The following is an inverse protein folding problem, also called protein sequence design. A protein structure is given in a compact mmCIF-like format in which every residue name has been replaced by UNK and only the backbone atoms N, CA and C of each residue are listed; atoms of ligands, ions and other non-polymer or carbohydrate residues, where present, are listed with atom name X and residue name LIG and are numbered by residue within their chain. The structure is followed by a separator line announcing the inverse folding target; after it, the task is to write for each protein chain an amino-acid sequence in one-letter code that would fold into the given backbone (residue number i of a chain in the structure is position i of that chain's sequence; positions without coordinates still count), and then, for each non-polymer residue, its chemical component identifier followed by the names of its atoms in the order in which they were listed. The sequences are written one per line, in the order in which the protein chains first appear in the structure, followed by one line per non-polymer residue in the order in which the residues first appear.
data_IF_302306067310
#
_entry.id   IF_302306067310
#
_cell.length_a   1.000
_cell.length_b   1.000
_cell.length_c   1.000
_cell.angle_alpha   90.00
_cell.angle_beta   90.00
_cell.angle_gamma   90.00
#
_symmetry.space_group_name_H-M   'P 1'
#
loop_
_entity.id
_entity.type
_entity.pdbx_description
1 polymer ?
#
# COMPACT_ATOMS: atom_id res chain seq x y z
N UNK A 1 2.49 -3.76 13.54
CA UNK A 1 2.68 -5.66 14.05
C UNK A 1 3.94 -6.45 13.69
N UNK A 2 4.27 -6.93 14.17
CA UNK A 2 5.20 -8.31 13.69
C UNK A 2 4.79 -9.06 12.88
N UNK A 3 5.30 -9.97 11.72
CA UNK A 3 4.43 -10.72 11.23
C UNK A 3 3.97 -12.04 12.31
N UNK A 4 4.97 -12.47 12.96
CA UNK A 4 4.69 -14.10 14.38
C UNK A 4 4.94 -13.22 15.71
N UNK A 5 4.23 -13.53 16.49
CA UNK A 5 4.65 -12.74 17.93
C UNK A 5 4.53 -14.06 18.65
N UNK A 6 4.87 -13.91 19.78
CA UNK A 6 4.25 -14.93 21.37
C UNK A 6 2.88 -14.86 21.32
N UNK A 7 2.28 -16.32 21.50
CA UNK A 7 0.68 -16.45 21.54
C UNK A 7 -0.34 -15.36 21.92
N UNK A 8 0.42 -14.48 22.67
CA UNK A 8 -0.38 -13.81 23.56
C UNK A 8 -0.32 -12.44 23.17
N UNK A 9 0.48 -12.16 21.93
CA UNK A 9 0.83 -10.69 21.03
C UNK A 9 0.16 -10.66 20.36
N UNK A 10 -0.39 -9.93 19.67
CA UNK A 10 -0.76 -9.63 18.28
C UNK A 10 0.14 -9.37 17.30
N UNK A 11 -0.03 -9.99 16.17
CA UNK A 11 0.85 -10.25 15.09
C UNK A 11 -0.41 -10.27 13.63
N UNK A 12 0.81 -10.34 12.76
CA UNK A 12 0.05 -9.68 11.10
C UNK A 12 -1.15 -11.51 10.93
N UNK A 13 -0.19 -12.42 10.98
CA UNK A 13 -0.29 -13.88 10.76
C UNK A 13 -1.24 -14.26 11.32
N UNK A 14 -1.59 -13.66 12.58
CA UNK A 14 -3.12 -14.25 13.63
C UNK A 14 -3.98 -13.29 13.41
N UNK A 15 -3.54 -12.03 12.87
CA UNK A 15 -4.95 -11.26 12.23
C UNK A 15 -5.58 -11.42 10.91
N UNK A 16 -4.56 -12.46 10.06
CA UNK A 16 -5.35 -12.73 8.69
C UNK A 16 -5.59 -14.27 8.74
N UNK A 17 -5.20 -15.18 9.90
CA UNK A 17 -5.64 -16.22 10.41
C UNK A 17 -7.48 -16.30 11.13
N UNK A 18 -7.66 -14.89 12.13
CA UNK A 18 -8.70 -14.68 12.64
C UNK A 18 -9.56 -14.41 11.72
N UNK A 19 -9.06 -13.36 10.42
CA UNK A 19 -10.15 -13.25 9.44
C UNK A 19 -10.29 -14.02 8.44
N UNK A 20 -9.49 -15.08 8.05
CA UNK A 20 -10.15 -16.53 7.55
C UNK A 20 -11.16 -17.52 8.19
N UNK A 21 -11.04 -17.14 9.46
CA UNK A 21 -11.95 -18.36 10.51
C UNK A 21 -13.11 -17.87 10.56
N UNK A 22 -13.42 -16.37 11.08
CA UNK A 22 -14.67 -15.19 11.61
C UNK A 22 -15.34 -15.02 10.38
N UNK A 23 -14.73 -14.74 9.10
CA UNK A 23 -15.42 -14.01 8.14
C UNK A 23 -15.31 -14.52 7.24
N UNK A 24 -14.75 -16.24 7.13
CA UNK A 24 -14.85 -16.68 5.73
C UNK A 24 -13.78 -15.85 4.54
N UNK A 25 -13.53 -15.68 4.70
CA UNK A 25 -12.01 -15.22 3.77
C UNK A 25 -11.21 -16.51 3.64
N UNK A 26 -10.32 -17.03 2.50
CA UNK A 26 -9.85 -18.07 2.04
C UNK A 26 -8.02 -17.50 2.18
N UNK A 27 -7.81 -18.16 3.07
CA UNK A 27 -6.02 -18.20 3.23
C UNK A 27 -5.33 -18.68 1.98
N UNK A 28 -4.24 -17.63 2.03
CA UNK A 28 -3.13 -17.77 0.54
C UNK A 28 -2.01 -17.92 1.66
N UNK A 29 -1.28 -19.01 1.13
CA UNK A 29 0.21 -19.94 1.73
C UNK A 29 1.29 -19.40 0.96
N UNK A 30 2.33 -19.01 1.12
CA UNK A 30 4.16 -18.99 0.78
C UNK A 30 4.59 -20.23 1.54
N UNK A 31 4.74 -21.26 1.13
CA UNK A 31 5.23 -22.32 2.18
C UNK A 31 4.56 -21.97 3.75
N UNK A 32 4.80 -22.28 4.65
CA UNK A 32 3.86 -22.39 5.78
C UNK A 32 3.32 -20.70 6.53
N UNK A 33 3.70 -19.86 5.06
CA UNK A 33 3.59 -18.49 5.94
C UNK A 33 1.94 -18.15 5.06
N UNK A 34 0.97 -17.34 5.53
CA UNK A 34 0.10 -17.04 5.02
C UNK A 34 0.41 -15.32 4.62
N UNK A 35 0.21 -15.27 3.36
CA UNK A 35 0.58 -13.73 3.18
C UNK A 35 -0.20 -13.27 2.27
N UNK A 36 -1.64 -13.47 2.17
CA UNK A 36 -2.92 -12.99 1.79
C UNK A 36 -4.31 -13.46 2.20
N UNK A 37 -5.42 -12.87 2.10
CA UNK A 37 -6.88 -13.68 2.29
C UNK A 37 -7.63 -12.91 1.09
N UNK A 38 -8.49 -14.43 0.66
CA UNK A 38 -8.85 -13.95 -0.79
C UNK A 38 -10.90 -14.16 -0.15
N UNK A 39 -11.61 -12.92 -0.70
CA UNK A 39 -12.88 -13.64 -0.87
C UNK A 39 -13.62 -13.24 -2.15
N UNK A 40 -14.40 -14.16 -2.84
CA UNK A 40 -14.85 -13.18 -4.24
C UNK A 40 -13.88 -13.17 -5.01
N UNK A 41 -13.82 -12.05 -5.59
CA UNK A 41 -13.21 -11.07 -6.20
C UNK A 41 -12.06 -10.33 -5.35
N UNK A 42 -12.05 -10.14 -4.22
CA UNK A 42 -11.02 -9.41 -3.96
C UNK A 42 -10.17 -10.15 -2.61
N UNK A 43 -8.96 -9.01 -2.33
CA UNK A 43 -8.50 -10.06 -1.50
C UNK A 43 -7.44 -9.02 -0.13
N UNK A 44 -6.84 -9.03 0.49
CA UNK A 44 -5.95 -8.47 1.61
C UNK A 44 -4.67 -9.30 1.05
N UNK A 45 -3.96 -8.36 1.15
CA UNK A 45 -2.46 -8.69 0.71
C UNK A 45 -1.81 -8.21 1.52
N UNK A 46 -0.43 -8.73 2.42
CA UNK A 46 0.40 -8.12 3.05
C UNK A 46 1.91 -7.46 2.00
N UNK A 47 2.29 -6.23 2.39
CA UNK A 47 3.21 -5.69 1.51
C UNK A 47 4.25 -5.98 2.51
N UNK A 48 5.52 -5.42 1.97
CA UNK A 48 6.63 -5.94 2.57
C UNK A 48 7.48 -5.07 4.12
N UNK A 49 6.46 -4.19 4.89
CA UNK A 49 6.86 -3.42 5.50
C UNK A 49 5.53 -4.17 6.51
N UNK A 50 4.64 -5.03 6.27
CA UNK A 50 3.49 -5.48 7.03
C UNK A 50 2.37 -4.44 6.83
N UNK A 51 2.21 -3.66 5.99
CA UNK A 51 1.20 -3.25 5.31
C UNK A 51 0.17 -4.06 5.26
N UNK A 52 -1.37 -3.86 5.58
CA UNK A 52 -2.80 -4.51 4.99
C UNK A 52 -3.38 -3.65 3.59
N UNK A 53 -2.91 -4.67 2.52
CA UNK A 53 -3.57 -3.79 1.49
C UNK A 53 -4.90 -4.34 0.68
N UNK A 54 -5.85 -3.53 0.73
CA UNK A 54 -7.00 -4.07 -0.14
C UNK A 54 -6.94 -4.34 -1.17
N UNK A 55 -6.71 -5.51 -2.18
CA UNK A 55 -7.30 -5.02 -3.67
C UNK A 55 -8.73 -5.59 -3.88
N UNK A 56 -9.61 -4.23 -4.15
CA UNK A 56 -10.63 -4.03 -4.38
C UNK A 56 -11.09 -5.24 -5.67
N UNK A 57 -12.51 -5.57 -5.95
CA UNK A 57 -13.34 -6.38 -6.48
C UNK A 57 -13.50 -5.52 -7.55
N UNK A 58 -13.13 -5.88 -8.92
CA UNK A 58 -14.17 -4.62 -10.48
C UNK A 58 -15.66 -4.58 -9.67
N UNK A 59 -15.59 -3.50 -9.55
CA UNK A 59 -17.15 -2.81 -9.33
C UNK A 59 -17.65 -1.68 -10.37
N UNK A 60 -19.21 -2.03 -10.18
CA UNK A 60 -19.79 -1.17 -11.83
C UNK A 60 -19.93 -0.14 -11.09
N UNK A 61 -19.61 0.48 -10.40
CA UNK A 61 -20.00 2.07 -9.60
C UNK A 61 -19.19 2.69 -8.21
N UNK A 62 -18.99 3.43 -7.92
CA UNK A 62 -17.99 4.53 -6.54
C UNK A 62 -18.68 3.71 -4.75
N UNK A 63 -20.26 4.04 -5.15
CA UNK A 63 -21.08 3.53 -4.22
C UNK A 63 -20.89 2.13 -3.38
N UNK A 64 -20.46 1.35 -4.85
CA UNK A 64 -20.27 -0.44 -4.57
C UNK A 64 -18.56 -0.23 -3.97
N UNK A 65 -18.17 0.74 -4.64
CA UNK A 65 -16.73 0.34 -4.05
C UNK A 65 -15.95 1.05 -2.70
N UNK A 66 -17.73 1.63 -2.57
CA UNK A 66 -17.18 2.63 -0.97
C UNK A 66 -18.00 1.00 0.28
N UNK A 67 -18.82 0.69 -0.20
CA UNK A 67 -19.71 -0.19 0.96
C UNK A 67 -18.28 -1.36 1.20
N UNK A 68 -17.67 -1.94 -0.06
CA UNK A 68 -17.00 -2.97 0.35
C UNK A 68 -15.58 -2.29 0.89
N UNK A 69 -15.50 -1.05 1.13
CA UNK A 69 -14.35 -0.71 1.51
C UNK A 69 -14.56 -0.38 3.47
N UNK A 70 -16.07 -0.27 3.62
CA UNK A 70 -16.45 0.51 4.74
C UNK A 70 -16.35 -0.90 5.19
N UNK A 71 -16.75 -2.38 4.88
CA UNK A 71 -16.81 -3.69 5.43
C UNK A 71 -15.98 -4.26 5.33
N UNK A 72 -14.92 -3.98 4.85
CA UNK A 72 -13.61 -4.08 5.29
C UNK A 72 -12.72 -3.55 6.59
N UNK A 73 -13.07 -2.33 6.69
CA UNK A 73 -12.62 -0.99 7.51
C UNK A 73 -13.07 -1.82 8.69
N UNK A 74 -14.67 -2.40 8.76
CA UNK A 74 -15.40 -2.22 9.85
C UNK A 74 -14.61 -3.84 10.51
N UNK A 75 -14.91 -5.03 9.39
CA UNK A 75 -14.52 -6.37 9.86
C UNK A 75 -12.80 -6.05 10.92
N UNK A 76 -12.07 -5.54 10.02
CA UNK A 76 -11.08 -5.21 10.41
C UNK A 76 -10.11 -4.14 11.71
N UNK A 77 -10.85 -2.96 12.43
CA UNK A 77 -11.39 -2.32 13.13
C UNK A 77 -11.77 -3.12 14.72
N UNK A 78 -12.58 -3.99 14.33
CA UNK A 78 -13.26 -4.99 15.03
C UNK A 78 -11.65 -6.26 15.67
N UNK A 79 -11.66 -6.60 14.92
CA UNK A 79 -10.03 -7.42 14.89
C UNK A 79 -8.83 -7.23 15.48
N UNK A 80 -8.69 -5.49 15.07
CA UNK A 80 -7.33 -4.80 15.70
C UNK A 80 -7.89 -4.59 17.25
N UNK A 81 -9.11 -3.82 17.54
CA UNK A 81 -9.52 -3.92 18.79
C UNK A 81 -9.34 -4.93 19.63
N UNK A 82 -10.11 -6.16 19.23
CA UNK A 82 -9.58 -7.42 19.78
C UNK A 82 -8.48 -8.14 20.19
N UNK A 83 -7.32 -7.67 19.55
CA UNK A 83 -6.23 -8.10 19.69
C UNK A 83 -5.43 -6.76 19.83
N UNK A 84 -6.01 -5.42 20.14
CA UNK A 84 -5.02 -4.52 21.27
C UNK A 84 -4.35 -3.74 20.14
N UNK A 85 -4.48 -3.70 18.85
CA UNK A 85 -3.74 -3.07 17.88
C UNK A 85 -5.16 -1.98 17.34
N UNK A 86 -4.58 -0.68 16.35
CA UNK A 86 -4.85 -0.13 15.95
C UNK A 86 -4.95 0.08 14.84
N UNK A 87 -5.62 0.53 13.67
CA UNK A 87 -5.49 0.69 12.40
C UNK A 87 -4.86 2.01 11.81
N UNK A 88 -3.96 2.27 11.00
CA UNK A 88 -3.76 3.81 10.64
C UNK A 88 -2.90 4.04 9.21
N UNK A 89 -4.00 4.59 8.59
CA UNK A 89 -4.66 5.21 7.48
C UNK A 89 -3.08 6.43 6.80
N UNK A 90 -2.12 6.13 6.75
CA UNK A 90 -1.19 7.49 6.62
C UNK A 90 -0.50 7.14 5.48
N UNK A 91 0.01 8.42 4.34
CA UNK A 91 1.16 7.95 3.42
C UNK A 91 2.36 7.30 3.70
N UNK A 92 3.06 7.62 4.97
CA UNK A 92 3.89 6.99 5.29
C UNK A 92 4.19 6.76 6.80
N UNK A 93 5.17 5.55 7.70
CA UNK A 93 4.98 5.04 8.75
C UNK A 93 5.77 6.67 9.68
N UNK A 94 4.79 7.49 10.55
CA UNK A 94 5.33 8.55 11.34
C UNK A 94 6.37 7.90 12.61
N UNK A 95 6.76 7.62 12.72
CA UNK A 95 7.18 6.77 14.12
C UNK A 95 8.50 5.60 13.81
N UNK A 96 8.35 4.93 12.64
CA UNK A 96 8.83 3.77 12.86
C UNK A 96 10.44 4.26 11.72
N UNK A 97 11.63 3.38 12.22
CA UNK A 97 12.79 3.80 11.44
C UNK A 97 12.59 2.37 10.35
N UNK A 98 13.48 2.71 9.75
CA UNK A 98 13.54 1.87 8.08
C UNK A 98 14.12 0.44 9.10
N UNK A 99 12.95 -0.39 8.36
CA UNK A 99 13.67 -1.93 9.45
C UNK A 99 14.95 -2.58 8.06
N UNK A 100 15.64 -3.34 9.11
CA UNK A 100 16.82 -3.96 8.09
C UNK A 100 16.19 -5.18 6.77
N UNK A 101 15.37 -5.86 7.16
CA UNK A 101 14.88 -7.00 6.62
C UNK A 101 12.89 -6.65 6.41
N UNK A 102 12.68 -6.86 5.15
CA UNK A 102 10.76 -7.28 5.37
C UNK A 102 10.54 -7.73 6.69
N UNK A 103 9.54 -7.00 7.08
CA UNK A 103 8.39 -7.84 8.12
C UNK A 103 8.10 -9.07 7.68
N UNK A 104 7.48 -9.34 6.63
CA UNK A 104 6.90 -10.48 6.28
C UNK A 104 7.89 -11.36 5.53
N UNK A 105 7.73 -12.60 5.54
CA UNK A 105 8.82 -13.37 5.15
C UNK A 105 8.10 -14.35 3.76
N UNK A 106 8.65 -13.52 2.79
CA UNK A 106 8.02 -13.78 1.42
C UNK A 106 9.41 -13.61 0.27
N UNK A 107 9.49 -14.87 -0.55
CA UNK A 107 10.58 -14.77 -1.19
C UNK A 107 10.76 -13.80 -1.86
N UNK A 108 9.48 -13.15 -2.66
CA UNK A 108 9.74 -11.75 -3.69
C UNK A 108 10.32 -10.48 -2.64
N UNK A 109 9.79 -10.60 -1.49
CA UNK A 109 10.28 -9.25 -0.89
C UNK A 109 12.22 -9.55 0.18
N UNK A 110 12.19 -10.59 0.00
CA UNK A 110 13.79 -10.96 0.43
C UNK A 110 14.90 -10.48 -0.59
N UNK A 111 14.21 -10.98 -2.15
CA UNK A 111 14.73 -10.79 -3.29
C UNK A 111 14.89 -9.18 -3.67
N UNK A 112 13.83 -8.12 -3.13
CA UNK A 112 13.88 -6.78 -3.58
C UNK A 112 14.54 -6.27 -2.69
N UNK A 113 14.84 -6.99 -1.07
CA UNK A 113 15.82 -6.57 -0.23
C UNK A 113 17.44 -6.75 -0.27
N UNK A 114 17.63 -7.94 -1.26
CA UNK A 114 18.93 -8.01 -1.23
C UNK A 114 19.39 -6.87 -2.87
N UNK A 115 18.31 -6.70 -3.28
CA UNK A 115 18.59 -5.67 -4.26
C UNK A 115 18.61 -3.76 -3.86
N UNK A 116 18.51 -3.90 -2.58
CA UNK A 116 18.19 -2.53 -1.87
C UNK A 116 19.34 -1.82 -2.09
N UNK A 117 20.56 -2.21 -2.19
CA UNK A 117 21.54 -0.87 -3.04
C UNK A 117 20.96 0.18 -4.30
N UNK A 118 20.42 -0.56 -4.63
CA UNK A 118 19.32 0.20 -5.92
C UNK A 118 17.99 1.11 -5.72
N UNK A 119 17.61 0.93 -4.50
CA UNK A 119 16.05 1.12 -4.24
C UNK A 119 15.71 1.94 -2.97
N UNK A 120 15.25 2.82 -2.65
CA UNK A 120 15.24 3.01 -1.17
C UNK A 120 14.09 2.49 -0.27
N UNK A 121 14.27 1.46 -0.05
CA UNK A 121 13.53 0.76 0.64
C UNK A 121 12.58 0.70 1.29
N UNK A 122 12.45 2.76 2.54
CA UNK A 122 11.43 3.04 2.89
C UNK A 122 10.52 3.29 1.70
N UNK A 123 10.31 3.23 0.80
CA UNK A 123 9.11 3.39 -0.38
C UNK A 123 8.33 1.87 -0.47
N UNK A 124 8.89 0.69 -0.28
CA UNK A 124 8.31 -0.48 -0.05
C UNK A 124 7.83 -0.79 1.21
N UNK A 125 8.48 -0.12 1.92
CA UNK A 125 8.37 -0.85 3.88
C UNK A 125 7.60 0.52 4.58
N UNK A 126 7.58 1.24 4.14
CA UNK A 126 7.20 2.24 5.57
C UNK A 126 5.66 3.27 4.47
N UNK A 127 5.95 2.76 3.31
CA UNK A 127 4.68 4.05 2.96
C UNK A 127 3.18 3.21 2.40
N UNK A 128 2.15 3.76 2.47
CA UNK A 128 0.94 3.32 2.35
C UNK A 128 0.20 3.84 1.52
N UNK A 129 -0.79 3.45 0.51
CA UNK A 129 -1.59 4.25 -0.92
C UNK A 129 -2.89 4.05 -0.77
N UNK A 130 -3.55 5.28 -1.73
CA UNK A 130 -4.87 4.30 -2.44
C UNK A 130 -4.67 4.43 -3.72
N UNK A 131 -4.73 3.44 -4.28
CA UNK A 131 -4.92 3.59 -6.19
C UNK A 131 -6.29 3.27 -6.03
N UNK A 132 -6.07 3.77 -7.87
CA UNK A 132 -6.78 3.59 -8.93
C UNK A 132 -6.58 3.94 -10.40
N UNK A 133 -6.49 2.05 -11.09
CA UNK A 133 -6.44 1.83 -12.00
C UNK A 133 -7.79 2.03 -12.98
N UNK A 134 -6.93 2.48 -14.19
CA UNK A 134 -7.79 3.59 -14.90
C UNK A 134 -7.54 2.66 -16.44
N UNK A 135 -8.59 2.15 -16.60
CA UNK A 135 -9.04 1.62 -18.50
C UNK A 135 -8.88 2.26 -19.53
N UNK A 136 -7.99 1.84 -20.34
CA UNK A 136 -8.20 2.60 -21.76
C UNK A 136 -8.34 1.69 -22.73
N UNK A 137 -9.32 2.12 -23.73
CA UNK A 137 -9.74 1.43 -25.13
C UNK A 137 -8.71 1.56 -26.25
N UNK A 138 -7.71 2.43 -26.45
CA UNK A 138 -7.11 2.18 -27.21
C UNK A 138 -5.45 3.54 -26.83
N UNK A 139 -4.36 3.20 -27.91
CA UNK A 139 -3.06 4.06 -27.14
C UNK A 139 -3.35 5.31 -27.25
N UNK A 140 -4.34 5.86 -28.02
CA UNK A 140 -4.55 7.60 -28.00
C UNK A 140 -5.62 7.81 -26.83
N UNK A 141 -6.39 7.10 -26.47
CA UNK A 141 -7.36 7.19 -25.07
C UNK A 141 -6.36 7.11 -23.77
N UNK A 142 -5.18 5.84 -24.06
CA UNK A 142 -4.22 5.66 -22.87
C UNK A 142 -3.49 7.13 -22.65
N UNK A 143 -2.74 7.89 -24.00
CA UNK A 143 -2.45 8.61 -23.90
C UNK A 143 -2.84 9.92 -23.15
N UNK A 144 -4.02 10.16 -24.00
CA UNK A 144 -4.89 11.67 -23.05
C UNK A 144 -5.27 11.38 -21.69
N UNK A 145 -5.29 9.97 -21.35
CA UNK A 145 -5.57 9.28 -20.15
C UNK A 145 -4.17 10.36 -18.90
N UNK A 146 -3.15 9.78 -19.15
CA UNK A 146 -1.58 9.79 -18.91
C UNK A 146 -1.53 11.13 -18.78
N UNK A 147 -1.33 12.01 -20.02
CA UNK A 147 -1.43 13.24 -19.27
C UNK A 147 -2.50 13.99 -18.59
N UNK A 148 -3.76 13.60 -18.70
CA UNK A 148 -5.02 14.53 -17.96
C UNK A 148 -4.11 14.30 -16.39
N UNK A 149 -3.67 12.38 -15.94
CA UNK A 149 -3.43 12.63 -14.83
C UNK A 149 -2.31 12.92 -14.63
N UNK A 150 -1.11 13.43 -15.07
CA UNK A 150 0.35 14.15 -15.14
C UNK A 150 -0.05 15.57 -14.75
N UNK A 151 -0.76 16.05 -15.25
CA UNK A 151 -1.70 17.38 -15.25
C UNK A 151 -1.82 17.85 -13.67
N UNK A 152 -2.67 16.77 -13.84
CA UNK A 152 -3.57 16.58 -12.30
C UNK A 152 -2.61 16.71 -10.48
N UNK A 153 -1.67 15.45 -10.91
CA UNK A 153 -0.69 14.88 -10.08
C UNK A 153 -0.51 16.37 -8.86
N UNK A 154 -0.13 17.51 -9.38
CA UNK A 154 0.36 18.11 -8.20
C UNK A 154 -0.78 18.57 -7.22
N UNK A 155 -2.24 18.65 -8.04
CA UNK A 155 -3.36 18.74 -7.03
C UNK A 155 -3.89 17.67 -6.70
N UNK A 156 -3.38 16.84 -6.60
CA UNK A 156 -4.10 15.52 -6.05
C UNK A 156 -3.10 14.97 -5.17
N UNK A 157 -1.78 15.13 -4.85
CA UNK A 157 -0.46 15.31 -3.90
C UNK A 157 -1.00 16.06 -3.05
N UNK A 158 -1.43 17.83 -3.32
CA UNK A 158 -1.91 18.63 -2.35
C UNK A 158 -3.38 18.22 -1.76
N UNK A 159 -4.00 17.73 -2.24
CA UNK A 159 -5.50 17.03 -1.66
C UNK A 159 -5.23 15.73 -0.79
N UNK A 160 -4.82 15.26 -1.23
CA UNK A 160 -4.13 14.01 -0.10
C UNK A 160 -2.88 13.29 0.85
N UNK A 161 -2.08 14.53 0.74
CA UNK A 161 -1.28 14.73 1.21
C UNK A 161 -1.17 14.76 2.83
N UNK A 162 -1.03 13.34 3.34
CA UNK A 162 -1.40 12.99 4.71
C UNK A 162 0.37 11.91 5.31
N UNK A 163 1.19 12.68 5.60
CA UNK A 163 2.38 12.24 5.82
C UNK A 163 3.41 12.88 6.17
N UNK A 164 3.35 13.50 7.00
CA UNK A 164 4.16 15.17 7.70
C UNK A 164 5.26 14.60 8.41
N UNK A 165 5.59 13.33 9.17
CA UNK A 165 5.88 13.04 10.19
C UNK A 165 7.66 11.90 9.83
N UNK A 166 8.56 11.83 10.20
CA UNK A 166 9.37 10.64 9.52
C UNK A 166 10.24 10.49 10.95
N UNK A 167 10.15 9.01 11.62
CA UNK A 167 11.20 9.13 12.83
C UNK A 167 10.71 9.57 13.82
N UNK A 168 9.59 10.21 14.29
CA UNK A 168 8.99 11.23 15.65
C UNK A 168 9.04 12.63 14.76
N UNK A 169 9.42 12.99 14.07
CA UNK A 169 9.48 14.33 13.98
C UNK A 169 9.40 15.02 12.62
N UNK A 170 8.67 16.21 12.64
CA UNK A 170 8.22 17.21 11.37
C UNK A 170 9.09 17.00 9.75
N UNK A 171 8.87 16.63 9.05
CA UNK A 171 9.90 16.04 8.00
C UNK A 171 9.85 17.31 7.17
N UNK A 172 9.12 18.50 7.09
CA UNK A 172 9.12 19.98 6.53
C UNK A 172 8.18 19.77 5.46
N UNK A 173 7.72 18.35 5.11
CA UNK A 173 6.83 18.39 4.07
C UNK A 173 5.13 17.79 3.96
N UNK A 174 3.85 18.39 4.04
CA UNK A 174 3.15 17.66 3.98
C UNK A 174 2.64 16.16 3.43
N UNK A 175 3.35 16.29 2.21
CA UNK A 175 3.72 14.28 1.83
C UNK A 175 5.27 14.40 1.82
N UNK A 176 5.53 13.41 2.78
CA UNK A 176 6.82 13.33 2.62
C UNK A 176 6.83 11.73 1.78
N UNK A 177 5.98 10.83 1.95
CA UNK A 177 5.63 9.48 1.08
C UNK A 177 6.55 10.49 -0.80
N UNK A 178 5.68 11.70 -1.18
CA UNK A 178 5.79 11.77 -2.20
C UNK A 178 6.64 12.53 -2.58
N UNK A 179 7.65 13.44 -1.91
CA UNK A 179 9.40 13.80 -1.43
C UNK A 179 10.49 12.50 -1.72
N UNK A 180 9.67 11.45 -1.27
CA UNK A 180 10.76 9.80 -1.34
C UNK A 180 10.64 9.43 -2.39
N UNK A 181 9.41 8.99 -3.10
CA UNK A 181 9.10 8.92 -4.66
C UNK A 181 9.60 9.58 -5.46
N UNK A 182 10.18 10.90 -5.33
CA UNK A 182 10.14 12.14 -6.04
C UNK A 182 11.91 11.78 -6.19
N UNK A 183 12.89 11.63 -5.62
CA UNK A 183 13.68 11.39 -5.50
C UNK A 183 14.12 9.96 -5.85
N UNK A 184 13.59 9.13 -5.18
CA UNK A 184 13.89 7.71 -5.60
C UNK A 184 13.71 7.50 -7.26
N UNK A 185 12.82 8.20 -8.34
CA UNK A 185 12.66 8.27 -9.52
C UNK A 185 12.34 9.27 -10.38
N UNK A 186 13.54 10.21 -9.56
CA UNK A 186 13.71 11.26 -10.49
C UNK A 186 13.97 11.92 -11.80
N UNK A 187 15.13 10.78 -12.23
CA UNK A 187 15.52 10.56 -13.57
C UNK A 187 14.15 10.19 -14.29
N UNK A 188 13.43 8.98 -14.34
CA UNK A 188 12.11 8.57 -14.65
C UNK A 188 11.03 9.31 -15.01
N UNK A 189 10.65 10.29 -13.52
CA UNK A 189 9.52 11.17 -13.87
C UNK A 189 9.73 12.31 -14.84
N UNK A 190 11.02 13.17 -14.81
CA UNK A 190 11.58 13.81 -15.46
C UNK A 190 11.25 13.20 -17.30
N UNK A 191 11.93 12.61 -17.62
CA UNK A 191 11.81 11.61 -18.60
C UNK A 191 10.47 11.32 -19.25
N UNK A 192 9.21 10.85 -18.30
CA UNK A 192 8.01 10.75 -18.40
C UNK A 192 7.22 12.23 -19.19
N UNK A 193 7.90 13.17 -18.18
CA UNK A 193 6.72 13.98 -18.10
C UNK A 193 7.06 15.01 -19.98
N UNK A 194 8.51 14.60 -20.20
CA UNK A 194 8.72 15.26 -21.61
C UNK A 194 8.17 14.46 -22.68
N UNK A 195 8.34 13.48 -22.31
CA UNK A 195 7.64 12.08 -23.33
C UNK A 195 6.05 12.51 -23.47
N UNK A 196 5.28 12.54 -22.51
CA UNK A 196 3.88 12.43 -22.28
C UNK A 196 3.70 14.03 -23.12
N UNK A 197 4.03 15.03 -22.64
CA UNK A 197 4.07 16.27 -23.25
C UNK A 197 4.42 16.80 -24.67
N UNK A 198 5.96 15.89 -25.58
CA UNK A 198 6.07 16.22 -26.75
C UNK A 198 5.39 16.22 -27.70
N UNK A 199 5.83 16.73 -29.07
CA UNK A 199 4.75 17.41 -29.95
C UNK A 199 4.85 16.29 -30.85
N UNK A 200 5.85 14.69 -30.86
CA UNK A 200 5.70 13.58 -31.65
C UNK A 200 4.95 12.72 -31.85
#
# INVERSE_FOLDING_TARGET
LPYRAADDQPSIEKLLKTLADRYAWTPVFEGENIIAVTKGKYSINIESGGQLELSGAPLNDIHHTQRELKHYLDELRILCKEHGAGILGIGYHPTAPLPARPVVPRTRFEALADQGARHDMRWGFLTCSVQANYDYANEADMIKKLRVGLALQPIIVGLFANSPFVEGKDSGYRSYRYQLNTRTHERQQTRFMELAFSDN
#
